data_IF_751368046680
#
_entry.id   IF_751368046680
#
_cell.length_a   1.000
_cell.length_b   1.000
_cell.length_c   1.000
_cell.angle_alpha   90.00
_cell.angle_beta   90.00
_cell.angle_gamma   90.00
#
_symmetry.space_group_name_H-M   'P 1'
#
loop_
_entity.id
_entity.type
_entity.pdbx_description
1 polymer ?
#
# COMPACT_ATOMS: atom_id res chain seq x y z
N UNK A 1 -38.54 -11.89 -26.05
CA UNK A 1 -38.67 -10.79 -27.31
C UNK A 1 -37.18 -9.63 -27.40
N UNK A 2 -36.61 -9.68 -27.81
CA UNK A 2 -35.68 -8.64 -27.76
C UNK A 2 -36.34 -7.14 -28.07
N UNK A 3 -36.12 -5.68 -27.42
CA UNK A 3 -36.35 -4.48 -27.88
C UNK A 3 -34.98 -3.92 -27.91
N UNK A 4 -34.39 -3.19 -28.86
CA UNK A 4 -33.04 -2.29 -29.06
C UNK A 4 -32.73 -1.83 -28.43
N UNK A 5 -31.44 -1.68 -28.55
CA UNK A 5 -30.50 -1.00 -28.60
C UNK A 5 -30.47 0.68 -29.50
N UNK A 6 -30.36 1.49 -29.09
CA UNK A 6 -29.95 2.92 -29.82
C UNK A 6 -28.14 2.99 -29.32
N UNK A 7 -27.15 3.03 -30.06
CA UNK A 7 -26.11 3.54 -30.19
C UNK A 7 -25.32 4.79 -29.70
N UNK A 8 -24.74 5.22 -28.95
CA UNK A 8 -24.35 6.12 -28.37
C UNK A 8 -23.00 6.30 -28.16
N UNK A 9 -21.75 6.69 -29.65
CA UNK A 9 -20.46 5.65 -29.42
C UNK A 9 -19.92 6.88 -28.83
N UNK A 10 -18.78 6.06 -28.61
CA UNK A 10 -17.11 7.09 -27.93
C UNK A 10 -17.13 7.06 -26.70
N UNK A 11 -16.25 6.27 -25.67
CA UNK A 11 -15.60 6.11 -25.04
C UNK A 11 -14.61 4.93 -24.67
N UNK A 12 -13.43 5.56 -25.04
CA UNK A 12 -12.37 4.36 -25.05
C UNK A 12 -12.24 2.95 -26.02
N UNK A 13 -11.61 3.45 -27.05
CA UNK A 13 -10.74 1.84 -28.16
C UNK A 13 -10.33 1.08 -27.40
N UNK A 14 -10.25 -0.15 -27.40
CA UNK A 14 -9.85 -1.35 -26.85
C UNK A 14 -8.18 -1.13 -27.64
N UNK A 15 -7.38 -0.69 -27.75
CA UNK A 15 -5.78 -1.03 -27.98
C UNK A 15 -4.93 -0.98 -26.79
N UNK A 16 -5.02 -1.28 -26.07
CA UNK A 16 -3.73 -2.50 -25.46
C UNK A 16 -4.14 -3.68 -24.23
N UNK A 17 -3.61 -4.51 -24.73
CA UNK A 17 -4.00 -5.69 -23.90
C UNK A 17 -2.94 -5.21 -22.92
N UNK A 18 -3.76 -4.97 -21.99
CA UNK A 18 -3.03 -5.47 -20.41
C UNK A 18 -2.94 -6.95 -20.29
N UNK A 19 -2.13 -7.32 -20.32
CA UNK A 19 -2.39 -8.75 -20.37
C UNK A 19 -3.13 -9.17 -19.26
N UNK A 20 -4.57 -10.18 -19.39
CA UNK A 20 -5.44 -10.30 -18.62
C UNK A 20 -4.58 -11.20 -17.00
N UNK A 21 -3.37 -11.61 -17.50
CA UNK A 21 -2.10 -11.93 -16.35
C UNK A 21 -1.88 -11.26 -15.00
N UNK A 22 -1.50 -9.89 -15.69
CA UNK A 22 -1.03 -9.09 -15.30
C UNK A 22 -2.49 -8.56 -14.11
N UNK A 23 -3.85 -8.33 -14.59
CA UNK A 23 -5.07 -7.81 -13.76
C UNK A 23 -4.97 -8.87 -13.25
N UNK A 24 -4.44 -10.55 -13.22
CA UNK A 24 -5.19 -11.57 -12.15
C UNK A 24 -4.30 -11.35 -11.21
N UNK A 25 -3.25 -10.86 -11.50
CA UNK A 25 -2.08 -11.06 -10.10
C UNK A 25 -2.14 -9.53 -9.29
N UNK A 26 -2.40 -8.62 -9.80
CA UNK A 26 -2.21 -7.27 -9.12
C UNK A 26 -3.25 -6.71 -8.72
N UNK A 27 -4.84 -7.64 -8.36
CA UNK A 27 -6.03 -7.13 -7.62
C UNK A 27 -6.29 -8.23 -6.79
N UNK A 28 -6.59 -7.57 -5.52
CA UNK A 28 -7.03 -8.38 -4.41
C UNK A 28 -8.79 -9.42 -5.35
N UNK A 29 -8.57 -10.14 -5.24
CA UNK A 29 -9.99 -11.37 -6.09
C UNK A 29 -9.84 -12.77 -5.39
N UNK A 30 -10.79 -13.25 -4.86
CA UNK A 30 -10.86 -14.69 -4.46
C UNK A 30 -9.68 -15.89 -4.79
N UNK A 31 -9.44 -15.61 -6.00
CA UNK A 31 -8.70 -16.57 -6.44
C UNK A 31 -6.81 -16.38 -6.14
N UNK A 32 -6.19 -15.10 -5.44
CA UNK A 32 -5.00 -14.51 -5.10
C UNK A 32 -4.94 -14.66 -3.70
N UNK A 33 -6.13 -15.30 -2.66
CA UNK A 33 -6.32 -15.17 -1.12
C UNK A 33 -5.10 -15.63 -0.67
N UNK A 34 -4.55 -16.91 -1.54
CA UNK A 34 -3.44 -17.97 -0.59
C UNK A 34 -2.20 -16.59 -0.85
N UNK A 35 -1.87 -16.47 -1.92
CA UNK A 35 -0.75 -15.23 -2.61
C UNK A 35 -0.60 -14.02 -1.27
N UNK A 36 -1.95 -13.48 -1.00
CA UNK A 36 -2.01 -12.48 -0.39
C UNK A 36 -1.73 -13.09 0.97
N UNK A 37 -1.91 -13.95 1.62
CA UNK A 37 -1.55 -14.07 3.01
C UNK A 37 0.21 -14.27 3.23
N UNK A 38 0.69 -15.14 2.11
CA UNK A 38 1.97 -14.95 1.95
C UNK A 38 3.09 -14.05 1.66
N UNK A 39 2.28 -12.97 1.13
CA UNK A 39 2.94 -11.72 0.79
C UNK A 39 2.80 -11.11 1.66
N UNK A 40 1.83 -11.34 2.96
CA UNK A 40 1.36 -10.39 3.92
C UNK A 40 2.47 -11.04 5.26
N UNK A 41 2.91 -12.20 5.16
CA UNK A 41 2.86 -12.59 6.12
C UNK A 41 5.12 -12.07 6.16
N UNK A 42 5.38 -12.42 4.82
CA UNK A 42 6.88 -11.33 4.29
C UNK A 42 6.76 -10.33 4.76
N UNK A 43 5.76 -9.14 4.74
CA UNK A 43 5.74 -7.94 4.84
C UNK A 43 5.46 -7.64 6.67
N UNK A 44 4.95 -8.43 7.42
CA UNK A 44 4.88 -8.89 8.92
C UNK A 44 6.18 -9.32 9.18
N UNK A 45 6.81 -10.40 8.47
CA UNK A 45 8.54 -10.76 8.91
C UNK A 45 9.07 -9.38 9.07
N UNK A 46 9.70 -8.95 7.67
CA UNK A 46 10.24 -7.28 7.42
C UNK A 46 9.55 -6.17 8.33
N UNK A 47 8.40 -6.25 8.88
CA UNK A 47 8.10 -5.03 10.01
C UNK A 47 8.69 -5.69 11.70
N UNK A 48 8.41 -6.93 11.59
CA UNK A 48 8.79 -7.46 12.80
C UNK A 48 10.16 -7.11 13.11
N UNK A 49 11.26 -7.44 12.03
CA UNK A 49 12.57 -7.12 12.15
C UNK A 49 12.88 -5.38 12.73
N UNK A 50 11.77 -4.33 11.58
CA UNK A 50 12.21 -3.59 11.57
C UNK A 50 11.97 -2.76 13.53
N UNK A 51 10.94 -3.27 13.70
CA UNK A 51 10.85 -2.73 15.01
C UNK A 51 11.68 -3.61 16.32
N UNK A 52 12.38 -5.09 16.06
CA UNK A 52 13.66 -5.12 17.02
C UNK A 52 15.13 -4.44 16.57
N UNK A 53 15.24 -3.64 15.24
CA UNK A 53 16.14 -2.97 14.83
C UNK A 53 16.07 -1.93 15.22
N UNK A 54 14.59 -0.87 15.75
CA UNK A 54 15.12 0.39 16.26
C UNK A 54 15.12 0.97 17.40
N UNK A 55 16.21 0.88 17.37
CA UNK A 55 17.24 0.77 18.83
C UNK A 55 17.37 2.63 18.87
N UNK A 56 17.44 3.27 17.73
CA UNK A 56 17.52 4.46 18.06
C UNK A 56 16.71 4.95 17.18
N UNK A 57 16.07 6.43 17.98
CA UNK A 57 15.17 7.46 17.56
C UNK A 57 15.17 8.02 15.94
N UNK A 58 16.07 7.85 14.87
CA UNK A 58 16.32 8.24 13.57
C UNK A 58 17.89 7.99 13.92
N UNK A 59 18.22 7.76 12.46
CA UNK A 59 19.37 7.65 12.12
C UNK A 59 20.29 8.54 11.88
N UNK A 60 20.17 9.19 11.63
CA UNK A 60 20.59 10.69 11.54
C UNK A 60 21.40 11.40 9.83
N UNK A 61 20.78 10.63 9.52
CA UNK A 61 21.02 10.82 7.87
C UNK A 61 20.37 11.92 7.18
N UNK A 62 21.52 12.95 6.74
CA UNK A 62 21.01 14.10 6.37
C UNK A 62 20.15 13.60 4.54
N UNK A 63 19.28 15.16 4.17
CA UNK A 63 18.74 14.97 2.98
C UNK A 63 19.88 15.06 1.92
N UNK A 64 20.75 15.31 1.68
CA UNK A 64 21.80 15.68 1.05
C UNK A 64 22.60 13.99 0.91
N UNK A 65 22.46 13.35 1.45
CA UNK A 65 22.39 11.97 1.63
C UNK A 65 21.90 11.41 1.35
N UNK A 66 20.48 11.15 1.39
CA UNK A 66 19.75 10.55 1.03
C UNK A 66 19.19 10.95 -0.48
N UNK A 67 18.95 12.01 -0.43
CA UNK A 67 18.12 12.23 -1.63
C UNK A 67 18.74 11.96 -3.11
N UNK A 68 19.96 11.96 -3.87
CA UNK A 68 20.73 10.73 -4.74
C UNK A 68 19.94 9.38 -4.63
N UNK A 69 19.77 8.45 -4.18
CA UNK A 69 19.35 7.31 -3.67
C UNK A 69 17.68 7.61 -4.50
N UNK A 70 17.03 8.85 -4.00
CA UNK A 70 15.53 9.25 -4.42
C UNK A 70 15.60 8.91 -6.28
N UNK A 71 16.70 9.81 -6.77
CA UNK A 71 16.78 10.52 -7.72
C UNK A 71 16.89 9.19 -8.90
N UNK A 72 17.82 8.24 -8.19
CA UNK A 72 17.92 6.82 -8.96
C UNK A 72 16.44 6.01 -9.35
N UNK A 73 15.52 6.17 -8.47
CA UNK A 73 14.26 5.37 -8.79
C UNK A 73 13.61 5.78 -9.93
N UNK A 74 13.70 4.87 -10.48
CA UNK A 74 12.69 5.01 -12.04
C UNK A 74 11.17 4.39 -11.72
N UNK A 75 10.28 5.13 -12.19
CA UNK A 75 8.81 4.65 -11.81
C UNK A 75 8.35 3.47 -13.17
N UNK A 76 8.99 4.35 -14.12
CA UNK A 76 8.91 3.78 -15.53
C UNK A 76 9.53 2.06 -16.28
N UNK A 77 10.31 1.78 -15.03
CA UNK A 77 10.62 0.65 -15.01
C UNK A 77 10.86 0.11 -13.49
N UNK A 78 9.13 -0.55 -13.13
CA UNK A 78 9.37 -0.98 -11.78
C UNK A 78 10.24 -2.42 -11.93
N UNK A 79 10.42 -2.70 -9.86
CA UNK A 79 11.27 -3.91 -9.54
C UNK A 79 10.34 -5.36 -10.10
N UNK A 80 10.62 -5.95 -10.01
CA UNK A 80 9.35 -7.23 -10.93
C UNK A 80 9.16 -7.99 -9.44
N UNK A 81 9.31 -7.83 -8.74
CA UNK A 81 9.34 -8.37 -7.30
C UNK A 81 8.63 -8.10 -5.79
N UNK A 82 8.18 -8.54 -5.10
CA UNK A 82 7.68 -7.61 -3.99
C UNK A 82 8.97 -7.79 -2.96
N UNK A 83 9.67 -8.55 -3.42
CA UNK A 83 10.89 -8.29 -2.21
C UNK A 83 11.79 -7.54 -2.97
N UNK A 84 12.50 -7.19 -4.11
CA UNK A 84 12.84 -6.21 -4.41
C UNK A 84 12.43 -5.02 -4.00
N UNK A 85 11.12 -4.74 -4.21
CA UNK A 85 10.41 -3.47 -3.65
C UNK A 85 10.41 -3.26 -2.48
N UNK A 86 10.73 -4.20 -1.47
CA UNK A 86 10.69 -4.30 0.16
C UNK A 86 11.84 -3.57 0.20
N UNK A 87 13.02 -4.74 -0.15
CA UNK A 87 14.43 -4.18 0.01
C UNK A 87 15.04 -2.44 -0.64
N UNK A 88 14.39 -1.95 -1.83
CA UNK A 88 14.39 -0.70 -2.25
C UNK A 88 13.79 -0.11 -0.90
N UNK A 89 12.31 -0.15 -0.14
CA UNK A 89 11.43 0.77 0.46
C UNK A 89 12.54 0.63 2.11
N UNK A 90 13.61 -0.43 2.18
CA UNK A 90 14.46 -0.64 3.76
C UNK A 90 15.37 0.61 3.53
N UNK A 91 15.99 0.55 1.92
CA UNK A 91 17.04 1.59 2.31
C UNK A 91 17.01 2.89 2.02
N UNK A 92 15.49 2.92 1.13
CA UNK A 92 14.94 4.78 0.98
C UNK A 92 14.28 5.37 2.24
N UNK A 93 13.45 4.65 2.83
CA UNK A 93 12.28 4.93 3.90
C UNK A 93 12.81 4.32 5.14
N UNK A 94 13.07 3.37 5.30
CA UNK A 94 12.96 2.69 6.75
C UNK A 94 13.93 2.92 7.46
N UNK A 95 15.59 3.08 6.59
CA UNK A 95 16.65 3.47 7.06
C UNK A 95 16.77 4.99 7.60
N UNK A 96 15.89 5.97 6.83
CA UNK A 96 15.80 7.33 7.64
C UNK A 96 14.56 7.74 8.16
N UNK A 97 13.96 6.62 8.59
CA UNK A 97 12.24 6.80 9.18
C UNK A 97 12.79 7.20 10.92
N UNK A 98 11.96 8.24 11.44
CA UNK A 98 12.14 8.40 12.77
C UNK A 98 10.78 7.59 13.61
N UNK A 99 11.07 6.80 14.14
CA UNK A 99 10.76 5.85 14.92
C UNK A 99 9.85 6.69 16.56
N UNK A 100 8.62 6.84 16.29
CA UNK A 100 7.89 7.50 17.38
C UNK A 100 7.26 7.01 18.64
N UNK A 101 7.71 5.35 18.20
CA UNK A 101 6.97 4.60 19.39
C UNK A 101 8.89 4.03 20.14
N UNK A 102 9.33 4.84 19.57
CA UNK A 102 11.15 4.75 20.69
C UNK A 102 10.52 5.78 21.94
N UNK A 103 11.06 5.60 23.08
CA UNK A 103 11.27 6.48 23.88
C UNK A 103 11.89 7.71 24.13
N UNK A 104 12.45 7.51 23.62
CA UNK A 104 13.45 9.15 23.55
C UNK A 104 12.59 10.02 22.42
N UNK A 105 11.38 9.61 21.88
CA UNK A 105 10.84 10.68 21.10
C UNK A 105 9.67 11.13 21.88
N UNK A 106 9.72 13.32 21.67
CA UNK A 106 9.53 13.81 22.94
C UNK A 106 8.91 15.38 21.62
N UNK A 107 9.70 15.50 20.52
CA UNK A 107 9.18 16.33 20.19
C UNK A 107 8.28 17.37 19.22
N UNK A 108 7.34 16.40 18.96
CA UNK A 108 5.84 16.67 18.67
C UNK A 108 4.66 15.68 19.02
N UNK A 109 3.13 16.17 19.12
CA UNK A 109 2.46 15.51 18.82
C UNK A 109 2.00 14.39 18.23
N UNK A 110 3.18 13.55 17.58
CA UNK A 110 3.46 12.40 17.62
C UNK A 110 2.82 11.32 18.36
N UNK A 111 1.50 10.31 17.95
CA UNK A 111 1.59 9.72 18.85
C UNK A 111 2.10 8.36 18.90
N UNK A 112 2.52 7.76 19.37
CA UNK A 112 2.61 5.92 19.28
C UNK A 112 1.04 5.43 18.71
N UNK A 113 1.31 4.77 17.93
CA UNK A 113 -0.01 3.79 17.45
C UNK A 113 -0.36 2.60 17.88
N UNK A 114 -1.40 2.13 18.75
CA UNK A 114 -1.93 1.16 19.42
C UNK A 114 -1.98 0.15 18.25
N UNK A 115 -1.59 -1.22 18.73
CA UNK A 115 -1.65 -2.64 17.67
C UNK A 115 -3.21 -2.41 16.97
N UNK A 116 -4.25 -2.70 18.09
CA UNK A 116 -5.63 -2.51 17.33
C UNK A 116 -5.50 -1.28 15.97
N UNK A 117 -5.12 -0.20 16.21
CA UNK A 117 -5.59 0.45 15.33
C UNK A 117 -5.01 -0.15 13.99
N UNK A 118 -3.12 -0.48 13.97
CA UNK A 118 -2.91 -1.25 12.94
C UNK A 118 -3.63 -2.29 12.06
N UNK A 119 -4.13 -3.08 12.99
CA UNK A 119 -4.85 -4.28 12.86
C UNK A 119 -6.16 -4.10 11.77
N UNK A 120 -6.88 -2.50 12.61
CA UNK A 120 -8.04 -2.50 12.25
C UNK A 120 -7.97 -1.84 10.44
N UNK A 121 -6.64 -1.45 10.26
CA UNK A 121 -6.32 -0.15 9.05
C UNK A 121 -5.72 -1.64 8.03
N UNK A 122 -4.66 -3.01 8.56
CA UNK A 122 -5.26 -4.02 7.64
C UNK A 122 -6.21 -4.68 6.97
N UNK A 123 -7.80 -4.18 8.41
CA UNK A 123 -9.04 -5.12 7.50
C UNK A 123 -9.56 -3.92 6.35
N UNK A 124 -9.42 -2.68 6.65
CA UNK A 124 -9.99 -1.67 6.09
C UNK A 124 -9.54 -1.60 4.63
N UNK A 125 -8.33 -1.65 4.68
CA UNK A 125 -7.61 -1.80 3.22
C UNK A 125 -7.52 -2.84 2.42
N UNK A 126 -7.79 -3.96 3.12
CA UNK A 126 -8.37 -5.18 2.43
C UNK A 126 -9.81 -5.06 1.47
N UNK A 127 -10.44 -4.85 2.26
CA UNK A 127 -11.74 -4.91 2.15
C UNK A 127 -12.38 -3.32 1.49
N UNK A 128 -12.13 -2.55 1.65
CA UNK A 128 -11.95 -1.31 0.76
C UNK A 128 -13.17 -0.61 0.27
N UNK A 129 -13.99 -0.87 1.68
CA UNK A 129 -15.65 -1.06 1.62
C UNK A 129 -16.02 0.64 2.14
N UNK A 130 -16.07 1.21 1.10
CA UNK A 130 -17.49 2.69 1.40
C UNK A 130 -18.60 2.32 1.96
N UNK A 131 -18.69 3.40 3.11
CA UNK A 131 -19.84 3.29 3.85
C UNK A 131 -20.92 4.26 2.91
N UNK A 132 -22.16 3.74 2.33
CA UNK A 132 -23.17 4.82 2.19
C UNK A 132 -24.47 4.21 2.58
N UNK A 133 -24.90 4.74 3.72
CA UNK A 133 -26.26 4.51 4.38
C UNK A 133 -27.22 5.13 3.56
N UNK A 134 -28.44 5.01 3.20
CA UNK A 134 -29.16 5.29 1.93
C UNK A 134 -30.10 5.85 3.41
N UNK A 135 -29.91 7.24 2.61
CA UNK A 135 -31.58 7.98 3.54
C UNK A 135 -32.71 7.32 3.22
N UNK A 136 -33.50 7.27 4.17
CA UNK A 136 -34.95 6.87 3.54
C UNK A 136 -35.53 7.91 3.55
N UNK A 137 -36.38 7.17 2.14
CA UNK A 137 -37.31 8.66 1.41
C UNK A 137 -38.45 8.44 1.93
N UNK A 138 -38.52 9.95 2.22
CA UNK A 138 -39.65 10.60 2.99
C UNK A 138 -40.81 10.41 2.52
N UNK A 139 -41.66 9.47 2.17
CA UNK A 139 -42.94 9.66 1.30
C UNK A 139 -43.68 10.77 2.19
N UNK A 140 -43.88 12.36 0.88
CA UNK A 140 -44.85 13.42 1.36
C UNK A 140 -44.95 13.36 0.08
#
# INVERSE_FOLDING_TARGET
MYGNIHEGKHFIDQSENISDEICLEGFLNKGIAAHYYESRNNINARTKAIFIMADKLFSGILFSELSPDFYCVNLNQPLMSMDSVLDELQQLYVKGAVYFHHPKYVAHLNCPVVLPAVLAESIISAINSSFLIRRPHSST
#
